data_IF_001623454811
#
_entry.id   IF_001623454811
#
_cell.length_a   1.000
_cell.length_b   1.000
_cell.length_c   1.000
_cell.angle_alpha   90.00
_cell.angle_beta   90.00
_cell.angle_gamma   90.00
#
_symmetry.space_group_name_H-M   'P 1'
#
loop_
_entity.id
_entity.type
_entity.pdbx_description
1 polymer ?
#
# COMPACT_ATOMS: atom_id res chain seq x y z
N UNK A 1 -2.68 -8.98 22.98
CA UNK A 1 -1.85 -8.17 21.72
C UNK A 1 -2.62 -6.53 21.51
N UNK A 2 -2.87 -5.81 21.46
CA UNK A 2 -3.84 -4.76 21.46
C UNK A 2 -3.38 -4.51 19.79
N UNK A 3 -4.67 -4.70 19.21
CA UNK A 3 -4.76 -4.52 17.50
C UNK A 3 -5.34 -3.16 17.45
N UNK A 4 -3.63 -1.86 16.67
CA UNK A 4 -3.49 -0.84 16.89
C UNK A 4 -4.52 -0.46 15.49
N UNK A 5 -5.85 -0.05 15.59
CA UNK A 5 -6.51 -0.43 14.69
C UNK A 5 -5.88 0.90 13.14
N UNK A 6 -5.36 1.93 13.97
CA UNK A 6 -4.89 3.22 13.42
C UNK A 6 -3.32 3.46 13.72
N UNK A 7 -2.58 3.67 12.41
CA UNK A 7 -1.33 4.72 12.42
C UNK A 7 -1.08 5.80 11.94
N UNK A 8 -0.23 6.13 12.99
CA UNK A 8 0.46 7.30 12.85
C UNK A 8 1.33 7.41 11.08
N UNK A 9 1.42 8.92 10.47
CA UNK A 9 2.33 8.86 9.61
C UNK A 9 3.33 8.69 9.66
N UNK A 10 4.16 8.38 11.14
CA UNK A 10 5.29 7.62 11.63
C UNK A 10 5.22 6.28 11.27
N UNK A 11 4.63 5.78 11.92
CA UNK A 11 4.28 3.96 12.04
C UNK A 11 4.28 3.43 10.06
N UNK A 12 3.16 4.50 9.68
CA UNK A 12 2.73 4.01 7.80
C UNK A 12 4.46 4.20 7.45
N UNK A 13 5.08 5.23 7.89
CA UNK A 13 6.30 4.81 7.16
C UNK A 13 7.27 3.95 7.66
N UNK A 14 7.54 3.47 8.51
CA UNK A 14 8.38 2.35 9.11
C UNK A 14 7.30 1.35 8.71
N UNK A 15 6.17 0.77 8.72
CA UNK A 15 5.88 -0.07 8.06
C UNK A 15 6.17 -0.50 6.47
N UNK A 16 6.25 0.20 5.76
CA UNK A 16 6.89 0.70 4.47
C UNK A 16 8.18 0.87 4.65
N UNK A 17 9.25 0.12 5.62
CA UNK A 17 10.32 0.39 6.08
C UNK A 17 11.33 2.09 4.73
N UNK A 18 10.76 2.77 5.53
CA UNK A 18 11.18 4.08 5.13
C UNK A 18 10.81 4.55 3.52
N UNK A 19 10.40 3.23 2.52
CA UNK A 19 9.98 2.92 1.47
C UNK A 19 8.63 4.03 1.15
N UNK A 20 7.82 4.55 1.49
CA UNK A 20 7.25 5.84 1.62
C UNK A 20 7.33 6.56 3.14
N UNK A 21 8.24 8.04 2.58
CA UNK A 21 7.96 8.89 3.72
C UNK A 21 7.47 9.77 4.18
N UNK A 22 7.05 10.40 5.70
CA UNK A 22 6.45 11.01 5.82
C UNK A 22 5.90 12.14 5.41
N UNK A 23 7.06 12.91 4.45
CA UNK A 23 6.60 13.62 3.87
C UNK A 23 5.88 13.24 2.22
N UNK A 24 6.33 11.87 1.70
CA UNK A 24 5.19 11.49 0.72
C UNK A 24 3.85 11.58 1.32
N UNK A 25 3.80 11.09 2.28
CA UNK A 25 2.04 10.99 2.73
C UNK A 25 1.32 12.38 3.00
N UNK A 26 2.46 13.17 4.01
CA UNK A 26 1.96 14.95 3.66
C UNK A 26 1.12 15.25 2.23
N UNK A 27 2.08 14.90 1.27
CA UNK A 27 1.87 15.36 -0.19
C UNK A 27 0.86 14.79 -0.55
N UNK A 28 1.23 13.49 -0.29
CA UNK A 28 -0.57 12.58 -0.91
C UNK A 28 -1.84 13.10 -0.39
N UNK A 29 -1.83 13.61 0.94
CA UNK A 29 -2.54 14.13 1.53
C UNK A 29 -3.40 15.14 0.71
N UNK A 30 -2.17 16.42 0.57
CA UNK A 30 -2.32 17.37 -0.17
C UNK A 30 -3.13 17.04 -1.23
N UNK A 31 -2.99 16.38 -2.02
CA UNK A 31 -2.88 16.11 -3.95
C UNK A 31 -4.31 15.15 -3.53
N UNK A 32 -4.94 14.43 -2.04
CA UNK A 32 -5.88 13.84 -2.20
C UNK A 32 -5.58 12.50 -2.61
N UNK A 33 -4.35 12.03 -3.05
CA UNK A 33 -4.05 10.66 -3.62
C UNK A 33 -3.84 10.13 -2.25
N UNK A 34 -3.77 8.59 -2.70
CA UNK A 34 -3.12 7.75 -1.44
C UNK A 34 -4.20 6.90 -0.69
N UNK A 35 -3.77 6.31 0.47
CA UNK A 35 -4.40 5.59 1.46
C UNK A 35 -5.79 6.84 1.85
N UNK A 36 -6.41 6.24 2.44
CA UNK A 36 -7.15 6.47 2.93
C UNK A 36 -7.40 7.58 4.78
N UNK A 37 -7.32 8.37 4.73
CA UNK A 37 -6.68 9.31 6.22
C UNK A 37 -7.86 9.97 6.59
N UNK A 38 -7.75 9.71 8.33
CA UNK A 38 -8.68 10.33 9.32
C UNK A 38 -7.77 11.74 9.99
N UNK A 39 -8.58 11.93 9.91
CA UNK A 39 -7.93 13.84 11.07
C UNK A 39 -8.55 14.14 12.11
N UNK A 40 -8.33 14.12 12.88
CA UNK A 40 -9.08 14.49 14.80
C UNK A 40 -7.83 15.72 15.27
N UNK A 41 -8.38 16.87 14.96
CA UNK A 41 -7.72 17.62 15.40
C UNK A 41 -6.25 18.03 14.74
N UNK A 42 -5.26 17.78 15.56
CA UNK A 42 -3.99 18.13 15.37
C UNK A 42 -3.44 16.66 14.61
N UNK A 43 -3.92 15.39 14.80
CA UNK A 43 -3.59 13.88 14.59
C UNK A 43 -3.93 13.64 13.13
N UNK A 44 -3.23 12.43 12.67
CA UNK A 44 -3.78 12.38 11.65
C UNK A 44 -3.19 10.76 11.20
N UNK A 45 -4.20 9.75 11.53
CA UNK A 45 -4.26 8.45 11.60
C UNK A 45 -4.93 8.16 9.86
N UNK A 46 -3.77 6.73 10.16
CA UNK A 46 -4.56 5.68 9.04
C UNK A 46 -4.84 4.48 8.87
N UNK A 47 -5.85 3.95 9.32
CA UNK A 47 -6.89 3.19 9.28
C UNK A 47 -5.87 1.47 8.41
N UNK A 48 -5.39 0.48 9.27
CA UNK A 48 -4.65 -0.80 8.72
C UNK A 48 -5.88 -0.74 7.57
N UNK A 49 -7.03 -1.20 7.67
CA UNK A 49 -7.66 -2.11 6.79
C UNK A 49 -7.78 -1.25 5.36
N UNK A 50 -7.78 0.46 5.27
CA UNK A 50 -7.19 1.41 4.34
C UNK A 50 -6.07 1.37 3.29
N UNK A 51 -5.42 1.29 4.51
CA UNK A 51 -3.94 0.59 4.38
C UNK A 51 -3.84 -0.33 3.35
N UNK A 52 -4.32 -1.53 3.65
CA UNK A 52 -4.58 -2.76 2.83
C UNK A 52 -5.19 -2.64 1.79
N UNK A 53 -6.54 -2.00 1.66
CA UNK A 53 -7.06 -1.91 0.22
C UNK A 53 -6.24 -0.94 -0.87
N UNK A 54 -5.38 -0.15 0.07
CA UNK A 54 -4.56 0.96 -0.94
C UNK A 54 -3.70 -0.28 -1.69
N UNK A 55 -2.62 -1.32 -0.44
CA UNK A 55 -1.95 -1.76 -1.36
C UNK A 55 -2.03 -2.97 -1.92
N UNK A 56 -3.62 -3.07 -1.75
CA UNK A 56 -3.38 -4.23 -3.11
C UNK A 56 -4.07 -3.85 -3.92
N UNK A 57 -4.84 -2.08 -3.96
CA UNK A 57 -4.89 -1.33 -5.44
C UNK A 57 -4.00 -1.17 -6.01
N UNK A 58 -2.65 -0.80 -5.75
CA UNK A 58 -1.40 -0.60 -5.91
C UNK A 58 -0.56 -1.87 -6.21
N UNK A 59 -0.96 -2.92 -6.13
CA UNK A 59 -0.29 -4.52 -6.53
C UNK A 59 0.24 -4.41 -7.63
N UNK A 60 1.00 -4.98 -8.60
CA UNK A 60 1.33 -4.72 -9.45
C UNK A 60 1.24 -5.94 -9.89
N UNK A 61 0.25 -6.78 -10.73
CA UNK A 61 -0.20 -7.74 -11.49
C UNK A 61 0.98 -8.68 -12.28
N UNK A 62 2.12 -9.08 -11.69
CA UNK A 62 2.85 -9.53 -12.78
C UNK A 62 2.18 -10.48 -13.72
N UNK A 63 2.41 -10.00 -15.08
CA UNK A 63 2.28 -11.53 -15.98
C UNK A 63 3.21 -12.33 -16.11
N UNK A 64 2.76 -13.65 -15.57
CA UNK A 64 3.70 -14.49 -15.87
C UNK A 64 4.18 -14.76 -17.49
N UNK A 65 5.37 -14.25 -17.76
CA UNK A 65 6.05 -14.15 -19.01
C UNK A 65 5.79 -15.62 -20.20
N UNK A 66 4.64 -15.03 -21.28
CA UNK A 66 4.11 -16.38 -22.06
C UNK A 66 5.16 -17.04 -22.97
N UNK A 67 6.59 -16.97 -22.86
CA UNK A 67 7.53 -17.67 -22.50
C UNK A 67 7.67 -19.57 -22.42
N UNK A 68 6.87 -19.31 -21.28
CA UNK A 68 6.88 -20.92 -20.33
C UNK A 68 5.39 -21.69 -20.64
N UNK A 69 4.59 -21.02 -21.91
CA UNK A 69 3.42 -21.45 -21.91
C UNK A 69 3.31 -22.29 -22.97
N UNK A 70 4.25 -21.95 -24.10
CA UNK A 70 4.38 -22.61 -25.64
C UNK A 70 5.17 -23.69 -25.99
N UNK A 71 5.48 -24.26 -24.98
CA UNK A 71 7.04 -25.51 -24.58
C UNK A 71 5.59 -27.24 -24.50
N UNK A 72 3.97 -26.42 -23.79
CA UNK A 72 3.42 -28.25 -23.38
C UNK A 72 2.44 -28.67 -24.69
N UNK A 73 2.84 -28.11 -25.74
CA UNK A 73 1.77 -28.43 -27.25
C UNK A 73 2.81 -29.15 -27.81
N UNK A 74 3.57 -29.43 -27.57
CA UNK A 74 4.52 -30.63 -29.15
C UNK A 74 5.06 -31.84 -28.23
N UNK A 75 4.25 -32.37 -28.06
CA UNK A 75 4.92 -33.95 -27.89
C UNK A 75 3.80 -35.30 -29.12
N UNK A 76 3.84 -35.40 -30.09
CA UNK A 76 3.30 -36.67 -30.57
C UNK A 76 3.42 -37.56 -30.03
#
# INVERSE_FOLDING_TARGET
MVENKFLTAEEVAERYRGGVSIGTLRNWRAMKIGPSFIKIGKAVLYPIDELEAWDERNRVHCHASKRLAERADDQP
#
